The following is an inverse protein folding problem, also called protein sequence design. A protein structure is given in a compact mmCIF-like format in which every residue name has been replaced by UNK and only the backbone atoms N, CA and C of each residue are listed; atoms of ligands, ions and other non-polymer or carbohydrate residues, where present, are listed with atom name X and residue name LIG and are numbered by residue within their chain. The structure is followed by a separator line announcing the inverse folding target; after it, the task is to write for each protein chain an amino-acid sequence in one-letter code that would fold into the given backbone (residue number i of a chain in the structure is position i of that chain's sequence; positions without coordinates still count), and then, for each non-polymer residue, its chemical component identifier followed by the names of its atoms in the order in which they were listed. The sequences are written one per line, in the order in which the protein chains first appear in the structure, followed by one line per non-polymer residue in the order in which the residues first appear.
data_IF_106631344412
#
_entry.id   IF_106631344412
#
_cell.length_a   1.000
_cell.length_b   1.000
_cell.length_c   1.000
_cell.angle_alpha   90.00
_cell.angle_beta   90.00
_cell.angle_gamma   90.00
#
_symmetry.space_group_name_H-M   'P 1'
#
loop_
_entity.id
_entity.type
_entity.pdbx_description
1 polymer ?
#
# COMPACT_ATOMS: atom_id res chain seq x y z
N UNK A 1 10.05 -2.10 19.89
CA UNK A 1 9.04 -2.66 18.31
C UNK A 1 9.26 -3.08 17.99
N UNK A 2 8.52 -4.30 17.37
CA UNK A 2 8.48 -5.33 16.54
C UNK A 2 7.66 -4.82 15.06
N UNK A 3 8.51 -5.53 13.68
CA UNK A 3 7.91 -4.92 12.34
C UNK A 3 7.48 -6.09 11.90
N UNK A 4 6.25 -6.26 10.99
CA UNK A 4 5.67 -7.10 10.61
C UNK A 4 5.95 -6.76 9.19
N UNK A 5 6.39 -6.80 8.28
CA UNK A 5 6.17 -6.47 6.77
C UNK A 5 5.63 -7.27 5.97
N UNK A 6 4.39 -7.20 4.96
CA UNK A 6 4.21 -8.16 3.97
C UNK A 6 4.38 -7.57 2.68
N UNK A 7 5.05 -7.99 1.77
CA UNK A 7 5.06 -7.17 0.37
C UNK A 7 4.12 -7.83 -0.31
N UNK A 8 3.07 -7.39 -0.94
CA UNK A 8 1.97 -7.91 -2.00
C UNK A 8 2.52 -8.12 -2.99
N UNK A 9 3.28 -7.68 -3.61
CA UNK A 9 3.96 -8.01 -5.07
C UNK A 9 3.02 -7.54 -5.43
N UNK A 10 3.25 -9.11 -7.41
CA UNK A 10 1.55 -8.67 -8.24
C UNK A 10 0.76 -9.56 -7.96
N UNK A 11 0.72 -9.79 -6.91
CA UNK A 11 -0.48 -11.10 -6.19
C UNK A 11 -1.67 -10.26 -6.67
N UNK A 12 -1.61 -8.91 -7.27
CA UNK A 12 -3.21 -8.86 -7.45
C UNK A 12 -3.64 -9.33 -8.95
N UNK A 13 -2.50 -9.87 -10.11
CA UNK A 13 -3.25 -10.26 -11.39
C UNK A 13 -3.57 -11.53 -11.06
N UNK A 14 -5.02 -11.46 -11.76
CA UNK A 14 -5.92 -12.63 -11.93
C UNK A 14 -5.34 -13.83 -12.48
N UNK A 15 -6.31 -14.83 -12.14
CA UNK A 15 -5.39 -16.08 -12.47
C UNK A 15 -5.32 -16.27 -13.89
N UNK A 16 -6.81 -15.67 -14.63
CA UNK A 16 -7.07 -15.89 -16.08
C UNK A 16 -5.60 -15.49 -16.80
N UNK A 17 -5.00 -14.30 -16.10
CA UNK A 17 -3.64 -14.03 -17.07
C UNK A 17 -2.55 -14.75 -16.36
N UNK A 18 -2.93 -15.78 -15.09
CA UNK A 18 -1.59 -16.48 -15.13
C UNK A 18 -0.77 -15.79 -13.54
N UNK A 19 -2.02 -14.46 -13.42
CA UNK A 19 -1.12 -14.64 -11.90
C UNK A 19 -2.29 -15.58 -10.79
N UNK A 20 -1.84 -14.80 -9.89
CA UNK A 20 -2.68 -15.69 -8.28
C UNK A 20 -4.09 -15.36 -7.50
N UNK A 21 -4.42 -14.36 -7.97
CA UNK A 21 -5.68 -13.43 -7.54
C UNK A 21 -6.90 -13.93 -7.81
N UNK A 22 -7.00 -14.54 -6.65
CA UNK A 22 -8.54 -15.44 -6.39
C UNK A 22 -9.46 -14.74 -5.76
N UNK A 23 -9.13 -13.72 -5.11
CA UNK A 23 -9.44 -13.21 -3.67
C UNK A 23 -11.27 -11.95 -4.05
N UNK A 24 -10.84 -11.16 -5.29
CA UNK A 24 -11.16 -10.02 -5.67
C UNK A 24 -11.21 -9.34 -6.69
N UNK A 25 -11.96 -8.80 -7.23
CA UNK A 25 -11.67 -8.08 -8.86
C UNK A 25 -10.52 -6.91 -8.46
N UNK A 26 -9.46 -6.82 -9.47
CA UNK A 26 -8.49 -6.05 -9.45
C UNK A 26 -8.27 -5.07 -8.81
N UNK A 27 -9.63 -4.43 -9.59
CA UNK A 27 -10.14 -3.01 -8.37
C UNK A 27 -10.61 -3.03 -7.44
N UNK A 28 -10.89 -4.28 -6.70
CA UNK A 28 -11.16 -3.84 -5.25
C UNK A 28 -9.92 -4.75 -4.50
N UNK A 29 -9.08 -5.20 -4.98
CA UNK A 29 -8.19 -6.01 -4.53
C UNK A 29 -7.86 -5.30 -3.08
N UNK A 30 -6.83 -4.37 -3.38
CA UNK A 30 -6.36 -3.28 -2.32
C UNK A 30 -7.45 -3.04 -0.97
N UNK A 31 -8.46 -2.84 -1.49
CA UNK A 31 -9.28 -2.59 0.02
C UNK A 31 -9.84 -3.84 0.41
N UNK A 32 -10.19 -5.21 -0.07
CA UNK A 32 -10.37 -6.67 -0.06
C UNK A 32 -9.12 -6.52 1.10
N UNK A 33 -7.75 -6.74 0.84
CA UNK A 33 -6.43 -7.30 1.60
C UNK A 33 -6.84 -6.35 2.89
N UNK A 34 -6.91 -4.84 2.83
CA UNK A 34 -6.79 -4.39 4.07
C UNK A 34 -8.24 -4.71 4.87
N UNK A 35 -9.11 -4.81 4.66
CA UNK A 35 -10.12 -4.89 5.38
C UNK A 35 -10.18 -5.91 5.81
N UNK A 36 -9.85 -7.16 5.09
CA UNK A 36 -9.85 -8.54 5.72
C UNK A 36 -8.31 -8.99 6.86
N UNK A 37 -7.22 -8.01 6.69
CA UNK A 37 -6.48 -7.93 7.47
C UNK A 37 -6.49 -7.40 8.84
N UNK A 38 -7.67 -5.92 8.56
CA UNK A 38 -7.97 -5.07 9.95
C UNK A 38 -8.72 -6.51 10.58
N UNK A 39 -9.86 -6.85 10.03
CA UNK A 39 -10.49 -7.94 10.83
C UNK A 39 -9.66 -8.89 11.35
N UNK A 40 -9.26 -9.44 10.99
CA UNK A 40 -7.89 -10.42 11.48
C UNK A 40 -7.02 -10.10 12.38
N UNK A 41 -6.77 -9.07 12.58
CA UNK A 41 -5.89 -8.25 13.81
C UNK A 41 -7.16 -7.70 14.59
N UNK A 42 -8.20 -7.84 14.53
CA UNK A 42 -9.00 -7.77 15.91
C UNK A 42 -8.18 -8.01 17.30
N UNK A 43 -8.07 -7.68 18.14
CA UNK A 43 -7.59 -8.66 19.49
C UNK A 43 -6.32 -8.32 19.60
N UNK A 44 -5.61 -8.53 18.46
CA UNK A 44 -3.98 -8.54 18.41
C UNK A 44 -3.57 -7.28 17.74
N UNK A 45 -4.04 -5.86 18.06
CA UNK A 45 -3.55 -4.65 17.97
C UNK A 45 -2.30 -4.33 19.55
N UNK A 46 -1.43 -4.05 19.30
CA UNK A 46 -0.32 -3.58 20.10
C UNK A 46 0.72 -2.55 19.87
N UNK A 47 0.53 -1.74 20.56
CA UNK A 47 1.50 -0.59 20.02
C UNK A 47 2.56 -0.75 20.10
N UNK A 48 3.47 -1.91 20.60
CA UNK A 48 4.74 -2.07 20.16
C UNK A 48 4.93 -2.97 19.03
N UNK A 49 3.73 -3.39 18.42
CA UNK A 49 3.67 -4.21 17.02
C UNK A 49 3.61 -3.04 15.91
N UNK A 50 4.66 -2.65 14.78
CA UNK A 50 3.80 -2.15 13.48
C UNK A 50 3.67 -3.31 12.51
N UNK A 51 2.14 -2.89 11.83
CA UNK A 51 1.97 -4.25 10.24
C UNK A 51 2.01 -3.32 9.55
N UNK A 52 3.19 -3.32 8.29
CA UNK A 52 3.11 -2.90 6.72
C UNK A 52 2.52 -3.63 5.84
N UNK A 53 1.69 -3.23 5.19
CA UNK A 53 1.13 -3.35 3.70
C UNK A 53 1.77 -2.96 2.26
N UNK A 54 2.58 -3.71 1.81
CA UNK A 54 3.44 -2.93 0.99
C UNK A 54 2.62 -3.40 -0.49
N UNK A 55 1.97 -2.35 -1.30
CA UNK A 55 1.29 -2.57 -2.50
C UNK A 55 1.96 -2.09 -3.59
N UNK A 56 1.64 -2.51 -4.77
CA UNK A 56 1.56 -1.90 -6.06
C UNK A 56 1.08 -0.48 -5.91
N UNK A 57 1.61 0.37 -6.65
CA UNK A 57 1.42 2.09 -6.72
C UNK A 57 -0.60 2.07 -7.21
N UNK A 58 -0.81 1.13 -8.13
CA UNK A 58 -2.22 1.29 -8.91
C UNK A 58 -3.59 0.75 -7.63
N UNK A 59 -2.94 0.11 -6.54
CA UNK A 59 -3.98 -0.24 -4.82
C UNK A 59 -3.74 0.82 -3.78
N UNK A 60 -3.12 1.82 -3.93
CA UNK A 60 -2.82 2.50 -2.54
C UNK A 60 -3.84 3.53 -2.14
N UNK A 61 -4.51 4.19 -2.76
CA UNK A 61 -5.75 5.00 -2.60
C UNK A 61 -6.38 4.38 -2.19
N UNK A 62 -6.85 3.22 -3.08
CA UNK A 62 -8.01 2.26 -2.36
C UNK A 62 -7.43 1.36 -1.18
N UNK A 63 -6.61 0.98 -0.70
CA UNK A 63 -5.93 0.73 0.30
C UNK A 63 -5.80 1.34 1.50
N UNK A 64 -5.31 2.91 1.28
CA UNK A 64 -5.70 3.95 2.05
C UNK A 64 -7.38 4.49 2.68
N UNK A 65 -7.63 4.39 1.58
CA UNK A 65 -9.29 4.62 1.98
C UNK A 65 -10.57 3.32 2.40
N UNK A 66 -9.61 2.35 2.17
CA UNK A 66 -10.26 0.73 2.98
C UNK A 66 -9.92 1.04 4.52
N UNK A 67 -8.94 1.93 5.20
CA UNK A 67 -7.93 1.87 6.06
C UNK A 67 -8.99 2.94 7.20
N UNK A 68 -9.76 1.92 8.35
CA UNK A 68 -10.78 2.47 9.59
C UNK A 68 -9.52 3.39 10.23
N UNK A 69 -10.33 3.99 10.95
CA UNK A 69 -9.68 5.03 11.96
C UNK A 69 -9.35 4.12 12.95
N UNK A 70 -7.75 4.19 13.25
CA UNK A 70 -7.31 3.37 14.35
C UNK A 70 -7.03 2.26 14.16
N UNK A 71 -6.78 2.13 12.60
CA UNK A 71 -6.43 0.67 11.82
C UNK A 71 -4.65 0.63 12.55
N UNK A 72 -4.28 -0.83 12.55
CA UNK A 72 -2.97 -0.78 13.01
C UNK A 72 -2.19 -1.34 11.77
N UNK A 73 -2.75 -1.00 10.81
CA UNK A 73 -1.99 -1.11 9.29
C UNK A 73 -1.49 -0.23 8.91
N UNK A 74 -0.40 -0.12 8.62
CA UNK A 74 0.24 1.10 7.67
C UNK A 74 0.62 0.27 6.56
N UNK A 75 0.96 1.37 5.45
CA UNK A 75 0.94 1.63 4.01
C UNK A 75 2.12 1.67 3.60
N UNK A 76 2.62 0.79 2.54
CA UNK A 76 4.04 1.03 1.83
C UNK A 76 4.47 1.01 0.42
N UNK A 77 4.69 1.43 -0.45
CA UNK A 77 4.92 1.41 -1.39
C UNK A 77 5.69 0.22 -1.89
N UNK A 78 5.73 -0.55 -3.25
CA UNK A 78 7.19 -0.68 -3.09
C UNK A 78 8.39 -0.42 -3.81
N UNK A 79 8.35 0.60 -4.08
CA UNK A 79 9.41 1.64 -4.79
C UNK A 79 9.48 2.92 -5.28
N UNK A 80 10.10 3.79 -5.00
CA UNK A 80 10.08 5.24 -5.47
C UNK A 80 11.14 5.60 -6.35
N UNK A 81 10.92 6.44 -6.98
CA UNK A 81 11.58 7.37 -8.29
C UNK A 81 12.63 7.68 -7.29
N UNK A 82 14.28 8.12 -7.71
CA UNK A 82 15.27 8.42 -6.98
C UNK A 82 15.18 10.13 -6.86
N UNK A 83 14.33 10.66 -7.84
CA UNK A 83 14.21 12.07 -7.83
C UNK A 83 13.13 12.37 -7.43
N UNK A 84 13.10 13.08 -6.55
CA UNK A 84 11.17 13.70 -6.23
C UNK A 84 11.17 15.03 -6.50
N UNK A 85 9.86 15.35 -6.28
CA UNK A 85 9.36 16.92 -6.32
C UNK A 85 9.85 17.72 -5.66
N UNK A 86 10.40 19.12 -5.55
CA UNK A 86 10.30 20.35 -4.59
C UNK A 86 9.76 21.51 -4.72
N UNK A 87 9.44 22.38 -4.11
CA UNK A 87 9.09 23.79 -4.06
C UNK A 87 10.11 24.29 -4.89
N UNK A 88 9.82 24.71 -5.79
CA UNK A 88 10.56 25.82 -6.46
C UNK A 88 11.36 24.86 -7.42
N UNK A 89 11.54 23.53 -7.88
CA UNK A 89 12.22 22.56 -8.37
C UNK A 89 11.61 22.29 -9.26
N UNK A 90 12.14 20.51 -9.65
CA UNK A 90 11.12 19.82 -10.28
C UNK A 90 9.62 19.28 -9.50
N UNK A 91 8.58 19.32 -10.71
CA UNK A 91 7.41 19.56 -10.75
C UNK A 91 6.63 18.34 -11.07
N UNK A 92 7.00 17.41 -11.10
CA UNK A 92 6.64 16.09 -11.34
C UNK A 92 6.41 15.68 -12.70
N UNK A 93 7.23 16.44 -13.69
CA UNK A 93 7.20 16.11 -15.43
C UNK A 93 7.83 15.04 -15.97
N UNK A 94 7.49 14.04 -14.86
CA UNK A 94 8.30 12.49 -15.01
C UNK A 94 6.77 11.60 -15.29
N UNK A 95 7.01 10.80 -16.39
CA UNK A 95 6.19 9.83 -16.32
C UNK A 95 6.72 8.32 -15.97
N UNK A 96 5.59 7.55 -15.42
CA UNK A 96 5.46 6.08 -15.09
C UNK A 96 6.00 5.94 -13.57
N UNK A 97 7.32 6.95 -13.39
CA UNK A 97 7.69 6.87 -12.07
C UNK A 97 7.33 7.27 -10.94
N UNK A 98 7.17 6.70 -9.61
CA UNK A 98 6.43 7.48 -8.48
C UNK A 98 7.62 7.81 -7.26
N UNK A 99 7.19 9.31 -7.52
CA UNK A 99 8.17 10.33 -6.98
C UNK A 99 7.64 9.89 -4.85
N UNK A 100 8.62 9.69 -4.30
CA UNK A 100 8.38 9.66 -2.86
C UNK A 100 6.81 10.72 -2.27
N UNK A 101 7.17 11.98 -2.57
CA UNK A 101 6.24 12.72 -2.03
C UNK A 101 4.31 12.44 -2.51
N UNK A 102 4.51 11.82 -3.79
CA UNK A 102 3.34 11.31 -3.99
C UNK A 102 2.99 10.25 -2.96
N UNK A 103 3.98 9.03 -3.28
CA UNK A 103 3.57 7.96 -2.55
C UNK A 103 2.99 8.18 -0.86
N UNK A 104 3.72 9.28 -0.11
CA UNK A 104 3.18 9.98 0.67
C UNK A 104 1.79 10.90 1.04
N UNK A 105 1.72 11.17 -0.20
CA UNK A 105 0.48 12.00 0.00
C UNK A 105 -0.91 10.69 -0.69
N UNK A 106 -0.53 9.90 -0.91
CA UNK A 106 -1.05 8.60 -1.19
C UNK A 106 -1.85 8.03 0.44
N UNK A 107 -0.80 8.11 1.36
CA UNK A 107 -0.54 7.54 2.76
C UNK A 107 0.02 6.06 2.91
N UNK A 108 1.26 6.32 2.59
CA UNK A 108 2.35 5.48 2.56
C UNK A 108 3.13 5.90 3.85
N UNK A 109 3.68 5.12 4.45
CA UNK A 109 4.50 5.86 5.75
C UNK A 109 5.72 5.00 5.46
N UNK A 110 5.77 3.95 4.50
CA UNK A 110 7.03 3.34 4.17
C UNK A 110 7.35 2.84 2.40
N UNK A 111 8.54 2.70 2.26
CA UNK A 111 9.12 2.23 1.27
C UNK A 111 9.88 0.71 1.09
#
# INVERSE_FOLDING_TARGET
MKHIYLNLKRFDVPKAYGGVNSLADISEWGSYIVRSTEEGLLGFANPEVEFVQFFPEAHLIHAADARRKGSPIRLGCQGVFGQDTQVGGIFGAMTTFLPASAAAAMGCSHV
#
